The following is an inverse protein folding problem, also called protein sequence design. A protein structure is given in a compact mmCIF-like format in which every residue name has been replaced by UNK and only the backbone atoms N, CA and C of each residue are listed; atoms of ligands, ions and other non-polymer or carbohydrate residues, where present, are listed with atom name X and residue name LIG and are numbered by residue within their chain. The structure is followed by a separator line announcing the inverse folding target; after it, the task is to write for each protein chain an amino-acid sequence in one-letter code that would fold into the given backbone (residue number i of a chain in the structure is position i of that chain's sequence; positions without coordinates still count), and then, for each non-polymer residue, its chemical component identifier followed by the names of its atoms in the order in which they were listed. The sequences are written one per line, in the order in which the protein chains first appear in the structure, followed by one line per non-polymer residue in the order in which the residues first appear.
data_IF_295302613134
#
_entry.id   IF_295302613134
#
_cell.length_a   1.000
_cell.length_b   1.000
_cell.length_c   1.000
_cell.angle_alpha   90.00
_cell.angle_beta   90.00
_cell.angle_gamma   90.00
#
_symmetry.space_group_name_H-M   'P 1'
#
loop_
_entity.id
_entity.type
_entity.pdbx_description
1 polymer ?
#
# COMPACT_ATOMS: atom_id res chain seq x y z
N UNK A 1 -25.15 -57.59 -4.05
CA UNK A 1 -24.67 -55.96 -2.97
C UNK A 1 -23.16 -56.18 -3.40
N UNK A 2 -22.11 -55.44 -4.45
CA UNK A 2 -20.69 -55.53 -4.53
C UNK A 2 -20.48 -54.04 -4.24
N UNK A 3 -19.35 -53.72 -3.28
CA UNK A 3 -18.94 -52.53 -2.48
C UNK A 3 -18.07 -52.19 -3.50
N UNK A 4 -17.71 -50.38 -3.75
CA UNK A 4 -16.65 -50.18 -4.54
C UNK A 4 -15.87 -49.73 -3.64
N UNK A 5 -14.72 -49.72 -3.35
CA UNK A 5 -13.69 -48.86 -1.90
C UNK A 5 -13.10 -48.23 -3.57
N UNK A 6 -13.14 -47.06 -3.38
CA UNK A 6 -11.95 -45.97 -3.99
C UNK A 6 -11.02 -45.56 -3.12
N UNK A 7 -9.43 -46.09 -3.51
CA UNK A 7 -7.60 -45.66 -2.76
C UNK A 7 -7.69 -44.63 -3.34
N UNK A 8 -7.23 -43.38 -3.09
CA UNK A 8 -6.79 -42.15 -3.26
C UNK A 8 -5.66 -42.42 -2.60
N UNK A 9 -4.51 -42.44 -3.65
CA UNK A 9 -3.43 -42.27 -3.10
C UNK A 9 -2.46 -41.18 -3.60
N UNK A 10 -2.29 -40.37 -3.03
CA UNK A 10 -1.65 -38.73 -3.01
C UNK A 10 -0.05 -39.35 -3.06
N UNK A 11 0.73 -38.55 -3.97
CA UNK A 11 2.38 -38.64 -4.36
C UNK A 11 2.57 -37.03 -4.06
N UNK A 12 3.26 -36.97 -2.51
CA UNK A 12 4.09 -35.99 -2.22
C UNK A 12 5.26 -35.80 -3.27
N UNK A 13 5.52 -35.15 -3.97
CA UNK A 13 7.14 -34.67 -4.14
C UNK A 13 8.07 -33.37 -3.95
N UNK A 14 8.77 -33.48 -2.75
CA UNK A 14 9.96 -33.05 -2.52
C UNK A 14 10.71 -32.71 -3.15
N UNK A 15 10.50 -31.20 -3.80
CA UNK A 15 12.24 -30.76 -4.52
C UNK A 15 12.37 -29.37 -3.75
N UNK A 16 13.66 -29.39 -3.25
CA UNK A 16 14.49 -28.30 -2.45
C UNK A 16 15.62 -27.85 -3.51
N UNK A 17 15.70 -27.21 -4.29
CA UNK A 17 16.84 -27.01 -4.80
C UNK A 17 17.36 -25.32 -4.66
N UNK A 18 18.87 -24.45 -4.23
CA UNK A 18 18.74 -22.92 -4.17
C UNK A 18 20.07 -23.22 -5.47
N UNK A 19 20.23 -21.98 -5.91
CA UNK A 19 20.89 -21.25 -6.41
C UNK A 19 20.89 -19.70 -6.62
N UNK A 20 21.10 -18.50 -6.37
CA UNK A 20 22.67 -18.31 -6.28
C UNK A 20 23.04 -18.12 -7.80
N UNK A 21 23.28 -16.96 -8.63
CA UNK A 21 24.19 -16.49 -9.47
C UNK A 21 23.60 -15.80 -10.31
N UNK A 22 23.91 -14.00 -10.49
CA UNK A 22 24.51 -13.10 -11.08
C UNK A 22 23.59 -12.36 -12.02
N UNK A 23 23.65 -11.03 -12.41
CA UNK A 23 23.09 -10.22 -13.03
C UNK A 23 23.59 -10.23 -14.96
N UNK A 24 22.49 -10.59 -15.62
CA UNK A 24 22.99 -10.10 -17.09
C UNK A 24 22.92 -9.03 -17.92
N UNK A 25 23.73 -8.00 -17.87
CA UNK A 25 24.66 -6.90 -18.25
C UNK A 25 24.58 -7.03 -19.89
N UNK A 26 23.34 -6.72 -21.22
CA UNK A 26 23.85 -6.89 -22.58
C UNK A 26 23.70 -5.99 -23.31
N UNK A 27 25.05 -5.13 -23.61
CA UNK A 27 25.11 -4.15 -24.96
C UNK A 27 24.75 -4.71 -26.34
N UNK A 28 23.82 -4.20 -27.00
CA UNK A 28 23.87 -4.53 -28.23
C UNK A 28 24.10 -3.45 -29.45
N UNK A 29 24.95 -3.29 -29.75
CA UNK A 29 25.63 -2.12 -31.25
C UNK A 29 24.67 -2.75 -32.61
N UNK A 30 24.39 -2.43 -33.28
CA UNK A 30 23.92 -0.68 -33.91
C UNK A 30 23.52 -0.70 -35.01
N UNK A 31 23.27 0.57 -36.33
CA UNK A 31 23.04 0.76 -37.53
C UNK A 31 21.64 0.32 -37.85
N UNK A 32 21.23 0.24 -39.53
CA UNK A 32 21.88 0.90 -40.33
C UNK A 32 20.75 2.57 -40.86
N UNK A 33 20.95 3.11 -41.63
CA UNK A 33 19.89 4.80 -41.94
C UNK A 33 19.39 4.78 -43.13
N UNK A 34 17.71 5.13 -43.01
CA UNK A 34 17.02 5.90 -44.12
C UNK A 34 15.78 6.08 -43.19
N UNK A 35 15.13 7.41 -43.25
CA UNK A 35 15.02 8.03 -44.62
C UNK A 35 14.73 10.18 -44.22
N UNK A 36 15.25 10.84 -45.18
CA UNK A 36 15.75 12.38 -45.21
C UNK A 36 13.44 12.60 -45.61
N UNK A 37 13.19 12.97 -44.91
CA UNK A 37 11.94 13.96 -45.74
C UNK A 37 11.08 14.34 -45.03
N UNK A 38 11.21 14.88 -43.31
CA UNK A 38 9.79 15.81 -42.64
C UNK A 38 10.77 17.27 -42.08
N UNK A 39 11.91 17.20 -41.99
CA UNK A 39 11.88 18.38 -41.54
C UNK A 39 12.73 19.96 -42.43
N UNK A 40 11.51 20.32 -42.26
CA UNK A 40 11.24 21.39 -43.43
C UNK A 40 10.25 22.78 -42.87
N UNK A 41 9.24 22.15 -41.87
CA UNK A 41 8.04 23.48 -41.39
C UNK A 41 8.01 23.94 -39.83
N UNK A 42 8.91 23.64 -39.19
CA UNK A 42 9.48 23.91 -37.58
C UNK A 42 9.68 24.63 -36.97
N UNK A 43 10.86 25.40 -37.76
CA UNK A 43 11.63 26.23 -37.28
C UNK A 43 11.70 27.40 -36.44
N UNK A 44 10.46 27.83 -36.48
CA UNK A 44 10.00 29.47 -35.42
C UNK A 44 10.39 29.25 -33.93
N UNK A 45 10.01 27.69 -33.83
CA UNK A 45 9.57 27.52 -31.84
C UNK A 45 10.94 27.73 -30.83
N UNK A 46 11.61 27.09 -31.55
CA UNK A 46 12.83 27.05 -31.10
C UNK A 46 13.54 28.36 -29.99
N UNK A 47 13.35 29.51 -31.41
CA UNK A 47 13.87 30.98 -30.32
C UNK A 47 12.69 31.29 -29.68
N UNK A 48 11.40 31.22 -29.08
CA UNK A 48 10.91 31.38 -28.18
C UNK A 48 11.14 30.88 -26.89
N UNK A 49 11.33 29.65 -26.77
CA UNK A 49 11.86 29.00 -26.02
C UNK A 49 13.05 29.16 -24.87
N UNK A 50 14.19 29.79 -26.00
CA UNK A 50 15.75 30.19 -25.95
C UNK A 50 15.44 31.58 -24.82
N UNK A 51 14.23 32.72 -25.70
CA UNK A 51 14.07 33.92 -24.72
C UNK A 51 13.75 34.02 -23.27
N UNK A 52 13.01 32.63 -23.52
CA UNK A 52 12.39 32.10 -22.19
C UNK A 52 12.95 32.02 -20.77
N UNK A 53 14.23 31.06 -21.56
CA UNK A 53 15.11 30.49 -20.82
C UNK A 53 16.40 31.43 -20.47
N UNK A 54 16.43 32.30 -20.71
CA UNK A 54 17.38 33.56 -20.86
C UNK A 54 16.56 34.00 -19.80
N UNK A 55 15.06 34.77 -19.77
CA UNK A 55 14.70 35.59 -18.98
C UNK A 55 14.42 34.66 -17.23
N UNK A 56 14.33 33.51 -17.35
CA UNK A 56 14.77 32.67 -16.51
C UNK A 56 15.55 32.88 -15.47
N UNK A 57 16.87 32.26 -16.38
CA UNK A 57 18.05 32.66 -15.97
C UNK A 57 18.26 33.82 -15.45
N UNK A 58 18.10 35.17 -16.01
CA UNK A 58 18.22 36.35 -15.55
C UNK A 58 17.54 36.92 -13.91
N UNK A 59 16.34 36.12 -13.61
CA UNK A 59 15.45 36.40 -12.56
C UNK A 59 15.90 35.92 -11.32
N UNK A 60 16.51 34.57 -11.87
CA UNK A 60 17.68 33.84 -11.11
C UNK A 60 18.72 34.32 -10.33
N UNK A 61 19.52 35.35 -11.23
CA UNK A 61 20.75 35.78 -10.50
C UNK A 61 20.48 36.75 -9.93
N UNK A 62 19.71 37.85 -10.64
CA UNK A 62 18.90 39.33 -9.05
C UNK A 62 18.55 38.97 -7.96
N UNK A 63 17.84 37.51 -7.88
CA UNK A 63 17.48 36.29 -6.87
C UNK A 63 18.53 36.65 -5.52
N UNK A 64 19.41 35.93 -6.58
CA UNK A 64 20.89 35.47 -5.51
C UNK A 64 21.63 37.02 -5.09
N UNK A 65 21.89 38.13 -5.94
CA UNK A 65 22.65 38.99 -5.38
C UNK A 65 21.72 40.17 -4.32
N UNK A 66 20.48 39.35 -3.82
CA UNK A 66 19.93 40.11 -2.39
C UNK A 66 19.55 39.50 -1.47
N UNK A 67 20.04 37.92 -1.12
CA UNK A 67 20.34 36.86 -0.12
C UNK A 67 21.62 37.27 0.62
N UNK A 68 22.97 37.69 -0.41
CA UNK A 68 24.00 37.42 0.22
C UNK A 68 24.19 38.66 1.62
N UNK A 69 23.52 39.93 0.79
CA UNK A 69 23.47 41.27 1.96
C UNK A 69 22.75 41.25 3.23
N UNK A 70 21.81 40.40 3.02
CA UNK A 70 20.95 40.04 4.58
C UNK A 70 21.52 39.32 5.42
N UNK A 71 22.12 37.89 4.80
CA UNK A 71 23.07 37.46 5.96
C UNK A 71 23.98 37.79 7.16
N UNK A 72 24.53 38.83 6.54
CA UNK A 72 25.87 39.64 7.27
C UNK A 72 25.68 40.24 8.54
N UNK A 73 24.54 40.84 8.27
CA UNK A 73 23.61 42.07 9.33
C UNK A 73 22.79 40.48 10.64
N UNK A 74 22.41 39.45 10.29
CA UNK A 74 21.38 39.01 11.30
C UNK A 74 22.34 37.70 11.91
N UNK A 75 23.87 37.31 11.10
CA UNK A 75 24.49 36.66 11.94
C UNK A 75 25.37 37.51 13.51
N UNK A 76 25.11 38.63 13.45
CA UNK A 76 25.99 39.83 14.27
C UNK A 76 25.25 40.06 15.40
N UNK A 77 24.26 40.23 15.17
CA UNK A 77 22.90 40.31 16.36
C UNK A 77 22.63 39.08 17.38
N UNK A 78 22.17 37.92 16.29
CA UNK A 78 22.04 36.70 17.05
C UNK A 78 23.48 35.84 18.17
N UNK A 79 24.46 36.58 17.62
CA UNK A 79 25.65 36.11 18.32
C UNK A 79 25.94 36.71 20.20
N UNK A 80 25.53 38.49 20.01
CA UNK A 80 25.13 39.30 20.78
C UNK A 80 24.05 38.44 21.94
N UNK A 81 22.91 37.90 21.04
CA UNK A 81 21.76 37.86 22.23
C UNK A 81 22.03 36.13 22.57
N UNK A 82 23.00 35.66 22.09
CA UNK A 82 23.40 33.94 22.48
C UNK A 82 24.01 34.75 24.15
N UNK A 83 24.50 35.15 23.96
CA UNK A 83 25.86 35.26 25.31
C UNK A 83 25.23 35.69 26.19
N UNK A 84 23.91 36.51 25.98
CA UNK A 84 23.55 37.25 27.50
C UNK A 84 22.38 36.16 28.23
N UNK A 85 21.76 34.83 26.84
CA UNK A 85 20.64 34.16 27.55
C UNK A 85 21.55 33.12 28.61
N UNK A 86 22.74 33.07 28.79
CA UNK A 86 23.87 31.91 29.40
C UNK A 86 23.90 32.09 30.90
N UNK A 87 23.18 32.78 31.72
CA UNK A 87 23.32 33.70 33.35
C UNK A 87 22.03 33.94 33.66
N UNK A 88 20.68 33.51 33.51
CA UNK A 88 19.78 33.84 33.74
C UNK A 88 18.49 32.67 33.91
N UNK A 89 18.11 31.88 34.68
CA UNK A 89 17.19 31.15 35.01
C UNK A 89 17.38 29.33 34.30
N UNK A 90 18.16 28.91 35.16
CA UNK A 90 18.00 27.24 35.04
C UNK A 90 16.99 27.22 35.76
N UNK A 91 15.71 27.51 35.16
CA UNK A 91 14.72 26.99 36.17
C UNK A 91 13.74 25.96 34.77
N UNK A 92 14.03 25.08 35.22
CA UNK A 92 13.78 23.83 34.23
C UNK A 92 12.64 23.14 35.33
N UNK A 93 11.49 23.64 34.35
CA UNK A 93 9.97 23.62 34.86
C UNK A 93 9.89 21.96 34.80
N UNK A 94 9.69 21.20 35.47
CA UNK A 94 9.84 19.78 35.55
C UNK A 94 8.30 19.49 34.91
N UNK A 95 8.42 19.19 33.76
CA UNK A 95 7.64 18.88 32.60
C UNK A 95 6.52 18.29 33.37
N UNK A 96 5.40 18.20 33.99
CA UNK A 96 4.40 17.74 34.71
C UNK A 96 3.78 16.21 33.71
N UNK A 97 4.61 15.36 34.14
CA UNK A 97 4.23 14.22 33.43
C UNK A 97 2.68 13.58 33.06
N UNK A 98 2.08 13.93 32.64
CA UNK A 98 0.35 13.89 32.35
C UNK A 98 0.33 12.31 32.62
N UNK A 99 0.01 11.80 33.94
CA UNK A 99 -0.37 10.13 34.11
C UNK A 99 -1.63 9.94 33.38
N UNK A 100 -0.84 8.84 32.51
CA UNK A 100 -1.42 8.22 31.76
C UNK A 100 -2.70 7.35 32.85
N UNK A 101 -3.74 6.94 32.54
CA UNK A 101 -4.53 6.52 33.30
C UNK A 101 -4.40 5.38 33.21
N UNK A 102 -3.81 4.77 34.34
CA UNK A 102 -3.65 3.25 34.55
C UNK A 102 -4.46 2.36 34.37
N UNK A 103 -4.91 1.30 33.35
CA UNK A 103 -5.84 0.62 33.46
C UNK A 103 -5.01 -1.30 34.26
N UNK A 104 -6.31 -1.68 34.94
CA UNK A 104 -5.92 -3.27 35.25
C UNK A 104 -6.00 -3.93 34.30
N UNK A 105 -4.91 -5.07 34.57
CA UNK A 105 -4.49 -6.18 34.05
C UNK A 105 -5.76 -6.98 33.39
N UNK A 106 -6.87 -7.24 33.98
CA UNK A 106 -7.62 -7.49 34.03
C UNK A 106 -9.10 -7.01 33.21
N UNK A 107 -9.11 -5.79 33.26
CA UNK A 107 -9.75 -5.08 32.33
C UNK A 107 -9.73 -4.71 30.74
N UNK A 108 -8.14 -4.78 30.42
CA UNK A 108 -6.87 -5.02 29.18
C UNK A 108 -7.14 -6.64 28.63
N UNK A 109 -7.11 -7.78 29.80
CA UNK A 109 -7.60 -8.72 29.29
C UNK A 109 -9.36 -9.17 28.88
N UNK A 110 -10.00 -8.58 29.92
CA UNK A 110 -11.00 -8.97 28.68
C UNK A 110 -11.30 -8.34 27.69
N UNK A 111 -10.93 -7.13 27.35
CA UNK A 111 -10.53 -6.56 26.28
C UNK A 111 -10.40 -7.38 24.81
N UNK A 112 -9.22 -8.34 25.38
CA UNK A 112 -8.27 -9.04 24.58
C UNK A 112 -9.02 -9.83 23.79
N UNK A 113 -9.84 -10.98 25.09
CA UNK A 113 -10.38 -12.17 24.71
C UNK A 113 -11.95 -11.52 24.40
N UNK A 114 -13.08 -10.46 24.52
CA UNK A 114 -14.10 -10.34 24.29
C UNK A 114 -14.17 -9.07 22.83
N UNK A 115 -12.90 -8.89 21.93
CA UNK A 115 -12.65 -7.85 21.02
C UNK A 115 -12.23 -8.02 20.25
N UNK A 116 -10.60 -8.93 20.81
CA UNK A 116 -9.26 -9.38 19.31
C UNK A 116 -9.93 -10.58 19.46
N UNK A 117 -10.19 -11.47 19.97
CA UNK A 117 -10.03 -12.90 19.79
C UNK A 117 -11.23 -13.51 19.07
N UNK A 118 -12.42 -12.79 19.18
CA UNK A 118 -13.97 -12.75 18.15
C UNK A 118 -13.60 -12.36 17.40
N UNK A 119 -12.70 -11.50 17.18
CA UNK A 119 -12.46 -10.94 15.04
C UNK A 119 -11.63 -11.68 14.73
N UNK A 120 -10.68 -12.39 15.38
CA UNK A 120 -9.74 -13.17 14.60
C UNK A 120 -10.57 -14.48 14.46
N UNK A 121 -11.34 -15.42 14.90
CA UNK A 121 -11.92 -16.26 14.92
C UNK A 121 -12.97 -15.96 13.66
N UNK A 122 -13.61 -14.88 13.55
CA UNK A 122 -15.00 -14.46 12.39
C UNK A 122 -14.25 -14.23 11.14
N UNK A 123 -12.61 -13.85 11.25
CA UNK A 123 -11.94 -13.65 10.15
C UNK A 123 -11.26 -15.30 9.31
N UNK A 124 -10.99 -16.05 10.18
CA UNK A 124 -10.89 -17.58 10.22
C UNK A 124 -12.15 -18.05 9.35
N UNK A 125 -13.39 -18.18 10.19
CA UNK A 125 -14.55 -18.62 9.26
C UNK A 125 -15.05 -18.28 8.34
N UNK A 126 -14.78 -16.46 8.12
CA UNK A 126 -15.20 -15.99 6.86
C UNK A 126 -14.13 -16.83 5.73
N UNK A 127 -12.90 -17.01 6.32
CA UNK A 127 -11.81 -17.22 4.89
C UNK A 127 -12.12 -18.16 4.65
N UNK A 128 -12.51 -19.48 6.08
CA UNK A 128 -13.25 -20.98 5.24
C UNK A 128 -14.48 -20.84 4.43
N UNK A 129 -15.34 -20.22 5.15
CA UNK A 129 -16.54 -20.30 4.01
C UNK A 129 -16.73 -19.19 2.56
N UNK A 130 -15.06 -18.59 2.28
CA UNK A 130 -14.79 -17.91 1.38
C UNK A 130 -15.95 -16.44 1.42
N UNK A 131 -16.29 -16.33 2.18
CA UNK A 131 -17.43 -14.92 2.39
C UNK A 131 -16.56 -13.64 2.35
N UNK A 132 -16.26 -13.05 1.38
CA UNK A 132 -15.10 -12.24 1.02
C UNK A 132 -15.99 -10.91 1.70
N UNK A 133 -17.51 -10.52 1.53
CA UNK A 133 -17.90 -9.56 2.48
C UNK A 133 -17.96 -9.55 4.06
N UNK A 134 -17.95 -10.53 4.79
CA UNK A 134 -17.66 -10.54 6.04
C UNK A 134 -16.53 -10.61 6.21
N UNK A 135 -14.93 -10.75 5.40
CA UNK A 135 -13.65 -11.07 5.79
C UNK A 135 -13.74 -9.25 5.43
N UNK A 136 -13.71 -8.49 4.58
CA UNK A 136 -13.34 -7.45 4.72
C UNK A 136 -13.97 -6.69 5.74
N UNK A 137 -15.54 -6.89 5.87
CA UNK A 137 -16.26 -6.57 7.55
C UNK A 137 -15.23 -6.52 8.96
N UNK A 138 -14.94 -7.90 8.65
CA UNK A 138 -14.08 -7.95 10.14
C UNK A 138 -12.72 -8.29 9.75
N UNK A 139 -12.11 -7.54 8.65
CA UNK A 139 -10.71 -7.06 8.50
C UNK A 139 -10.59 -5.85 9.07
N UNK A 140 -11.60 -5.04 8.42
CA UNK A 140 -11.91 -3.31 8.86
C UNK A 140 -12.02 -3.04 10.33
N UNK A 141 -13.27 -3.60 10.63
CA UNK A 141 -13.02 -3.87 12.22
C UNK A 141 -11.98 -4.62 12.83
N UNK A 142 -10.79 -5.57 12.72
CA UNK A 142 -9.91 -5.53 13.27
C UNK A 142 -8.50 -4.76 13.31
N UNK A 143 -8.77 -4.36 12.05
CA UNK A 143 -7.66 -3.13 11.52
C UNK A 143 -7.99 -1.79 12.25
N UNK A 144 -9.19 -1.48 13.15
CA UNK A 144 -9.78 0.18 13.57
C UNK A 144 -9.49 -0.31 15.03
N UNK A 145 -9.65 -1.45 15.51
CA UNK A 145 -9.30 -1.86 17.01
C UNK A 145 -7.79 -1.93 16.92
N UNK A 146 -6.78 -2.70 16.11
CA UNK A 146 -5.32 -2.48 16.37
C UNK A 146 -5.02 -1.03 16.60
N UNK A 147 -5.73 -0.63 15.53
CA UNK A 147 -5.34 1.22 15.52
C UNK A 147 -5.63 2.19 16.87
N UNK A 148 -6.72 1.74 17.51
CA UNK A 148 -7.65 2.56 18.25
C UNK A 148 -7.33 1.73 20.13
N UNK A 149 -8.05 0.55 20.02
CA UNK A 149 -8.58 -0.15 21.45
C UNK A 149 -7.01 -0.77 22.08
N UNK A 150 -5.77 -1.15 21.00
CA UNK A 150 -5.00 -1.76 21.50
C UNK A 150 -3.96 -0.88 22.21
N UNK A 151 -3.92 0.02 22.85
CA UNK A 151 -3.34 1.17 23.26
C UNK A 151 -3.85 0.71 24.89
N UNK A 152 -5.04 0.50 25.08
CA UNK A 152 -5.24 -0.05 26.37
C UNK A 152 -4.01 -1.64 27.30
N UNK A 153 -3.86 -2.16 26.39
CA UNK A 153 -2.34 -3.10 26.28
C UNK A 153 -0.95 -1.89 27.15
N UNK A 154 -1.31 -0.96 26.50
CA UNK A 154 -0.17 -0.43 27.33
C UNK A 154 -0.16 0.53 28.66
N UNK A 155 -1.25 0.50 28.79
CA UNK A 155 -2.09 1.69 30.24
C UNK A 155 -2.00 0.10 31.16
N UNK A 156 -1.43 -0.95 31.18
CA UNK A 156 -1.17 -1.88 32.38
C UNK A 156 0.12 -1.64 33.08
N UNK A 157 -0.07 -1.89 34.41
CA UNK A 157 0.82 -1.71 35.08
C UNK A 157 2.00 -2.77 35.41
N UNK A 158 3.22 -2.88 35.43
CA UNK A 158 4.62 -4.03 35.08
C UNK A 158 4.69 -4.11 33.62
N UNK A 159 5.65 -4.48 33.26
CA UNK A 159 6.70 -4.50 32.05
C UNK A 159 5.45 -5.94 31.57
N UNK A 160 5.92 -7.33 32.64
CA UNK A 160 5.59 -8.42 32.19
C UNK A 160 3.91 -9.33 32.06
N UNK A 161 3.17 -7.57 31.99
CA UNK A 161 1.93 -7.70 32.19
C UNK A 161 1.46 -7.57 30.40
N UNK A 162 2.34 -5.71 29.98
CA UNK A 162 2.29 -5.71 28.81
C UNK A 162 2.22 -6.22 27.76
N UNK A 163 3.39 -7.09 28.11
CA UNK A 163 3.80 -7.53 27.20
C UNK A 163 3.40 -9.04 26.87
N UNK A 164 2.52 -9.62 28.07
CA UNK A 164 2.09 -10.57 27.63
C UNK A 164 0.67 -10.49 27.45
N UNK A 165 -0.20 -8.87 27.61
CA UNK A 165 -1.10 -8.45 26.54
C UNK A 165 -0.96 -8.53 25.40
N UNK A 166 0.35 -7.67 24.60
CA UNK A 166 0.49 -7.65 23.29
C UNK A 166 0.90 -8.87 22.69
N UNK A 167 1.30 -9.92 23.34
CA UNK A 167 2.11 -11.32 22.79
C UNK A 167 0.83 -12.32 22.56
N UNK A 168 -0.11 -12.32 23.41
CA UNK A 168 -1.42 -13.04 23.97
C UNK A 168 -2.67 -12.16 22.24
N UNK A 169 -2.63 -11.24 22.41
CA UNK A 169 -3.53 -10.53 21.54
C UNK A 169 -3.54 -10.14 20.56
N UNK A 170 -2.09 -8.51 20.48
CA UNK A 170 -2.22 -7.54 19.92
C UNK A 170 -1.33 -8.19 18.93
N UNK A 171 0.22 -9.01 18.85
CA UNK A 171 0.69 -9.28 17.80
C UNK A 171 0.07 -10.40 17.37
N UNK A 172 -0.95 -11.75 17.42
CA UNK A 172 -1.41 -12.31 16.09
C UNK A 172 -2.91 -11.71 15.54
N UNK A 173 -3.38 -10.44 16.08
CA UNK A 173 -4.11 -10.24 15.41
C UNK A 173 -3.13 -9.14 14.28
N UNK A 174 -2.38 -8.37 14.42
CA UNK A 174 -1.45 -7.72 13.42
C UNK A 174 -0.93 -8.77 12.21
N UNK A 175 -0.47 -9.88 12.56
CA UNK A 175 -0.18 -10.82 11.78
C UNK A 175 -1.46 -11.68 10.98
N UNK A 176 -2.29 -11.87 11.62
CA UNK A 176 -3.78 -12.27 10.45
C UNK A 176 -4.10 -11.03 10.12
N UNK A 177 -4.14 -9.87 10.41
CA UNK A 177 -4.65 -8.57 9.54
C UNK A 177 -3.73 -8.32 8.59
N UNK A 178 -2.43 -8.21 8.30
CA UNK A 178 -1.38 -8.50 7.27
C UNK A 178 -1.52 -9.45 6.50
N UNK A 179 -1.84 -10.48 6.53
CA UNK A 179 -2.04 -11.43 5.57
C UNK A 179 -3.10 -11.27 4.72
N UNK A 180 -4.24 -10.69 5.23
CA UNK A 180 -5.26 -10.23 4.42
C UNK A 180 -4.87 -8.49 3.76
N UNK A 181 -4.02 -8.17 4.44
CA UNK A 181 -3.62 -6.31 3.58
C UNK A 181 -4.10 -6.67 2.15
N UNK A 182 -3.27 -6.86 1.54
CA UNK A 182 -3.30 -7.46 -0.30
C UNK A 182 -4.38 -8.36 -0.49
N UNK A 183 -5.01 -9.63 0.21
CA UNK A 183 -6.34 -9.41 -0.44
C UNK A 183 -7.28 -8.99 -0.33
N UNK A 184 -7.36 -8.17 0.18
CA UNK A 184 -9.01 -7.29 1.23
C UNK A 184 -8.98 -5.81 -0.09
N UNK A 185 -7.73 -5.23 -0.24
CA UNK A 185 -7.39 -4.31 -0.86
C UNK A 185 -7.62 -4.74 -2.96
N UNK A 186 -7.24 -5.66 -3.49
CA UNK A 186 -7.78 -6.65 -4.87
C UNK A 186 -9.61 -6.39 -4.53
N UNK A 187 -9.95 -7.30 -3.46
CA UNK A 187 -11.21 -7.19 -3.62
C UNK A 187 -11.88 -6.29 -3.75
N UNK A 188 -11.89 -5.34 -2.96
CA UNK A 188 -12.64 -4.07 -3.12
C UNK A 188 -12.07 -3.36 -4.11
N UNK A 189 -11.02 -3.45 -5.02
CA UNK A 189 -11.14 -2.52 -6.35
C UNK A 189 -11.86 -3.33 -6.98
N UNK A 190 -11.41 -4.86 -7.10
CA UNK A 190 -12.88 -5.43 -7.91
C UNK A 190 -14.00 -4.93 -7.91
N UNK A 191 -14.85 -4.91 -6.87
CA UNK A 191 -16.09 -4.14 -6.08
C UNK A 191 -16.60 -3.27 -7.39
N UNK A 192 -15.29 -2.05 -7.17
CA UNK A 192 -15.33 -0.65 -7.60
C UNK A 192 -15.25 -0.83 -8.89
N UNK A 193 -14.55 -2.08 -9.49
CA UNK A 193 -14.71 -2.35 -11.11
C UNK A 193 -16.10 -2.68 -11.60
N UNK A 194 -16.60 -3.70 -11.00
CA UNK A 194 -18.10 -4.12 -11.16
C UNK A 194 -19.02 -3.02 -10.76
N UNK A 195 -19.04 -2.47 -10.06
CA UNK A 195 -20.23 -1.27 -10.17
C UNK A 195 -19.76 -0.31 -10.89
N UNK A 196 -18.64 -0.67 -11.35
CA UNK A 196 -18.65 0.90 -12.94
C UNK A 196 -18.77 0.22 -14.09
N UNK A 197 -18.97 -1.12 -14.46
CA UNK A 197 -19.26 -2.12 -15.26
C UNK A 197 -20.65 -2.30 -15.39
N UNK A 198 -21.25 -2.66 -14.27
CA UNK A 198 -22.86 -2.57 -14.22
C UNK A 198 -23.61 -0.98 -14.35
N UNK A 199 -23.12 0.37 -13.98
CA UNK A 199 -23.38 1.30 -14.12
C UNK A 199 -22.84 2.19 -15.52
N UNK A 200 -22.41 1.45 -16.30
CA UNK A 200 -21.62 1.75 -17.65
C UNK A 200 -20.81 2.14 -17.85
N UNK A 201 -20.31 2.94 -16.80
CA UNK A 201 -18.70 3.49 -16.49
C UNK A 201 -17.15 3.04 -16.58
N UNK A 202 -17.43 3.05 -18.49
CA UNK A 202 -16.35 2.51 -19.00
C UNK A 202 -14.96 3.12 -18.59
N UNK A 203 -15.04 4.61 -17.95
CA UNK A 203 -13.68 5.79 -17.95
C UNK A 203 -13.09 4.80 -17.27
N UNK A 204 -11.45 4.93 -17.68
CA UNK A 204 -10.64 4.47 -17.11
C UNK A 204 -10.62 2.67 -16.30
N UNK A 205 -11.58 2.27 -16.78
CA UNK A 205 -11.76 0.58 -16.47
C UNK A 205 -10.33 -0.47 -16.54
N UNK A 206 -9.99 0.00 -17.93
CA UNK A 206 -8.34 -1.00 -18.18
C UNK A 206 -7.20 -0.31 -17.31
N UNK A 207 -7.40 0.72 -16.89
CA UNK A 207 -6.25 0.93 -15.66
C UNK A 207 -6.42 0.93 -14.60
N UNK A 208 -7.83 0.65 -14.28
CA UNK A 208 -8.32 -0.18 -13.01
C UNK A 208 -8.01 -1.44 -12.53
N UNK A 209 -8.38 -1.98 -14.36
CA UNK A 209 -7.85 -3.45 -13.88
C UNK A 209 -6.36 -3.35 -14.25
N UNK A 210 -5.73 -2.93 -14.82
CA UNK A 210 -4.07 -3.20 -15.13
C UNK A 210 -3.70 -2.72 -13.51
N UNK A 211 -4.14 -1.90 -12.51
CA UNK A 211 -3.92 -2.01 -11.30
C UNK A 211 -3.87 -3.21 -10.37
N UNK A 212 -5.12 -3.62 -10.51
CA UNK A 212 -5.57 -4.84 -10.20
C UNK A 212 -4.61 -6.24 -10.56
N UNK A 213 -4.42 -6.42 -11.46
CA UNK A 213 -3.49 -7.13 -11.96
C UNK A 213 -2.13 -7.48 -11.26
N UNK A 214 -1.70 -5.87 -11.29
CA UNK A 214 -0.58 -5.79 -10.36
C UNK A 214 0.06 -5.84 -8.89
N UNK A 215 -1.47 -6.11 -8.83
CA UNK A 215 -1.66 -6.12 -7.03
C UNK A 215 -1.60 -7.89 -7.18
N UNK A 216 -2.37 -8.70 -8.02
CA UNK A 216 -2.26 -9.74 -7.74
C UNK A 216 -0.91 -10.53 -8.05
N UNK A 217 -0.57 -10.19 -9.28
CA UNK A 217 1.30 -10.51 -9.23
C UNK A 217 2.31 -10.62 -8.11
N UNK A 218 1.41 -10.38 -6.81
CA UNK A 218 2.40 -9.67 -5.70
C UNK A 218 1.84 -10.77 -4.69
N UNK A 219 1.01 -11.28 -4.73
CA UNK A 219 -0.06 -13.04 -4.01
C UNK A 219 1.06 -13.69 -4.35
N UNK A 220 1.17 -13.97 -3.09
CA UNK A 220 2.15 -15.31 -2.84
C UNK A 220 1.35 -16.57 -2.24
N UNK A 221 1.55 -17.97 -2.34
CA UNK A 221 1.02 -18.81 -2.20
C UNK A 221 -0.70 -19.07 -2.72
N UNK A 222 -0.63 -18.68 -3.83
CA UNK A 222 -1.98 -18.91 -4.95
C UNK A 222 -2.65 -19.95 -4.62
N UNK A 223 -1.60 -21.05 -5.17
CA UNK A 223 -1.59 -22.29 -5.43
C UNK A 223 -1.97 -23.19 -3.96
N UNK A 224 -1.87 -22.64 -2.87
CA UNK A 224 -1.72 -23.23 -1.67
C UNK A 224 -3.03 -23.01 -0.89
N UNK A 225 -4.12 -22.12 -1.39
CA UNK A 225 -4.75 -21.16 -0.66
C UNK A 225 -6.12 -20.55 -1.53
N UNK A 226 -7.12 -21.54 -1.21
CA UNK A 226 -8.38 -21.82 -2.13
C UNK A 226 -9.50 -20.34 -2.05
N UNK A 227 -9.08 -19.74 -0.96
CA UNK A 227 -9.21 -17.84 -0.84
C UNK A 227 -8.78 -17.15 -1.58
N UNK A 228 -7.11 -17.37 -2.28
CA UNK A 228 -6.67 -16.62 -3.21
C UNK A 228 -7.03 -17.27 -4.42
N UNK A 229 -7.12 -18.63 -4.78
CA UNK A 229 -7.52 -19.21 -6.00
C UNK A 229 -8.87 -18.02 -6.51
N UNK A 230 -9.36 -18.20 -5.26
CA UNK A 230 -10.87 -17.77 -5.53
C UNK A 230 -10.84 -15.90 -6.23
N UNK A 231 -10.25 -15.45 -5.47
CA UNK A 231 -9.98 -14.23 -5.63
C UNK A 231 -9.07 -14.05 -7.25
N UNK A 232 -8.29 -14.85 -7.42
CA UNK A 232 -7.18 -14.90 -8.67
C UNK A 232 -9.14 -15.40 -10.39
N UNK A 233 -9.62 -16.11 -9.83
CA UNK A 233 -11.10 -16.35 -10.44
C UNK A 233 -12.33 -15.20 -10.76
N UNK A 234 -12.05 -14.38 -9.60
CA UNK A 234 -13.12 -13.25 -9.63
C UNK A 234 -12.08 -12.04 -10.55
N UNK A 235 -11.03 -11.96 -10.55
CA UNK A 235 -10.24 -11.19 -11.25
C UNK A 235 -10.55 -11.30 -12.82
N UNK A 236 -10.03 -12.34 -12.98
CA UNK A 236 -10.14 -13.40 -14.70
C UNK A 236 -11.29 -13.20 -14.71
N UNK A 237 -12.62 -13.64 -14.59
CA UNK A 237 -14.34 -12.82 -14.82
C UNK A 237 -14.57 -11.57 -15.31
N UNK A 238 -13.87 -10.49 -14.07
CA UNK A 238 -13.75 -8.73 -14.28
C UNK A 238 -13.43 -9.22 -15.59
N UNK A 239 -12.08 -9.12 -15.76
CA UNK A 239 -11.42 -8.53 -17.09
C UNK A 239 -11.64 -9.19 -18.33
N UNK A 240 -12.61 -10.76 -18.30
CA UNK A 240 -13.18 -10.47 -19.31
C UNK A 240 -14.70 -10.14 -19.65
N UNK A 241 -15.36 -10.12 -18.50
CA UNK A 241 -16.97 -8.99 -18.66
C UNK A 241 -15.98 -7.57 -19.49
N UNK A 242 -15.15 -7.12 -18.96
CA UNK A 242 -14.56 -5.84 -19.36
C UNK A 242 -13.96 -5.50 -21.12
N UNK A 243 -13.02 -6.49 -21.25
CA UNK A 243 -12.92 -6.99 -22.98
C UNK A 243 -13.86 -7.46 -23.55
N UNK A 244 -15.24 -8.21 -23.07
CA UNK A 244 -15.84 -8.27 -23.87
C UNK A 244 -17.24 -7.04 -24.34
N UNK A 245 -17.05 -6.55 -22.81
CA UNK A 245 -17.75 -4.73 -23.27
C UNK A 245 -16.94 -4.40 -24.24
N UNK A 246 -15.97 -4.24 -24.46
CA UNK A 246 -15.09 -2.92 -25.08
C UNK A 246 -15.20 -4.06 -26.46
N UNK A 247 -15.37 -4.86 -26.71
CA UNK A 247 -15.23 -5.28 -28.40
C UNK A 247 -16.70 -5.13 -28.49
N UNK A 248 -17.78 -5.43 -28.01
CA UNK A 248 -18.89 -4.94 -28.26
C UNK A 248 -18.94 -3.74 -29.00
N UNK A 249 -18.61 -2.32 -28.01
CA UNK A 249 -18.84 -0.90 -28.36
C UNK A 249 -17.90 -1.10 -29.95
N UNK A 250 -16.42 -1.53 -30.20
CA UNK A 250 -15.69 -1.69 -31.29
C UNK A 250 -16.74 -2.26 -32.15
N UNK A 251 -17.41 -3.44 -32.97
CA UNK A 251 -17.73 -3.53 -33.57
C UNK A 251 -19.54 -2.68 -34.07
N UNK A 252 -19.85 -2.02 -32.87
CA UNK A 252 -20.91 -0.68 -33.08
C UNK A 252 -20.34 -0.06 -33.83
N UNK A 253 -18.95 0.43 -33.58
CA UNK A 253 -18.69 1.90 -34.69
C UNK A 253 -18.13 1.41 -36.03
N UNK A 254 -18.54 0.28 -36.29
CA UNK A 254 -17.79 0.10 -37.77
C UNK A 254 -18.93 -0.37 -38.54
N UNK A 255 -20.24 -0.38 -38.16
CA UNK A 255 -21.61 -0.44 -38.74
C UNK A 255 -22.21 0.74 -39.24
N UNK A 256 -21.94 1.71 -38.69
CA UNK A 256 -22.59 2.73 -38.82
C UNK A 256 -21.99 4.10 -39.50
#
# INVERSE_FOLDING_TARGET
MKKNTLIVTAATTLLSASLIGGPLVGNAQGDDGRDKEWERNHSGDWKQSHQMMEKFKNQERDKRHFDDKSRDKDYNENKIKANQIDKTKVNRKEGVKKSIPLVSYEQANVYGKNTILPLISAIESAKAAKDWEALEKYFHLLSRELRRGTSIFYKVDGKQNRDSLISTYKLPAQEKRSELVLPITIYIALENVNDSLDKGDTKNLSLKMKKIRALENKLEGVENSPLLQDLVAQVNATENKLNNLLATNTNRLEIN
#
